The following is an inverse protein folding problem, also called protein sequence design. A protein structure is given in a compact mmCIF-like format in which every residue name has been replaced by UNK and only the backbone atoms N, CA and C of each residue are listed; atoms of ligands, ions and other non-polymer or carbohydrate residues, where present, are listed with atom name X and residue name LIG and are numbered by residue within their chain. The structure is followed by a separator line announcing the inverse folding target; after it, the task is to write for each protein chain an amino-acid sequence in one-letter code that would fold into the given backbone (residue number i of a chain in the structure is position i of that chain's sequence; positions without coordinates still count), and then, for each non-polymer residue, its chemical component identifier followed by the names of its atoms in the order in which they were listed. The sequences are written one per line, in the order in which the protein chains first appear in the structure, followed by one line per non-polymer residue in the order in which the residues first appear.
data_IF_937394945551
#
_entry.id   IF_937394945551
#
_cell.length_a   1.000
_cell.length_b   1.000
_cell.length_c   1.000
_cell.angle_alpha   90.00
_cell.angle_beta   90.00
_cell.angle_gamma   90.00
#
_symmetry.space_group_name_H-M   'P 1'
#
loop_
_entity.id
_entity.type
_entity.pdbx_description
1 polymer ?
#
# COMPACT_ATOMS: atom_id res chain seq x y z
N UNK A 1 -6.35 -28.13 31.25
CA UNK A 1 -7.08 -27.03 30.74
C UNK A 1 -6.24 -27.79 29.28
N UNK A 2 -7.90 -27.52 28.48
CA UNK A 2 -8.02 -27.78 27.15
C UNK A 2 -7.74 -26.69 26.41
N UNK A 3 -6.77 -26.20 25.01
CA UNK A 3 -6.61 -25.05 24.67
C UNK A 3 -7.54 -24.96 23.53
N UNK A 4 -8.27 -23.85 23.24
CA UNK A 4 -9.28 -23.84 22.24
C UNK A 4 -8.34 -23.52 20.77
N UNK A 5 -9.15 -24.63 19.74
CA UNK A 5 -8.87 -24.54 18.41
C UNK A 5 -8.27 -22.80 17.47
N UNK A 6 -7.29 -22.33 17.31
CA UNK A 6 -7.45 -20.94 16.62
C UNK A 6 -7.84 -21.34 15.65
N UNK A 7 -8.49 -20.34 15.09
CA UNK A 7 -9.64 -19.92 13.92
C UNK A 7 -7.89 -19.48 12.92
N UNK A 8 -7.97 -19.90 12.33
CA UNK A 8 -7.08 -19.60 11.03
C UNK A 8 -7.22 -18.60 10.15
N UNK A 9 -7.25 -17.22 11.17
CA UNK A 9 -6.78 -16.26 10.84
C UNK A 9 -6.00 -15.69 11.30
N UNK A 10 -5.31 -14.63 10.04
CA UNK A 10 -4.21 -13.55 10.34
C UNK A 10 -4.26 -12.55 11.49
N UNK A 11 -3.02 -12.29 12.34
CA UNK A 11 -3.42 -11.20 13.25
C UNK A 11 -4.64 -10.44 13.90
N UNK A 12 -5.66 -9.82 12.30
CA UNK A 12 -6.52 -8.79 12.48
C UNK A 12 -7.65 -9.58 11.89
N UNK A 13 -7.57 -10.72 11.71
CA UNK A 13 -8.85 -11.91 10.85
C UNK A 13 -8.79 -11.89 9.54
N UNK A 14 -7.21 -11.66 9.41
CA UNK A 14 -6.82 -12.00 7.81
C UNK A 14 -7.46 -12.70 7.38
N UNK A 15 -7.89 -13.49 5.95
CA UNK A 15 -8.33 -14.59 5.55
C UNK A 15 -8.65 -14.22 4.05
N UNK A 16 -8.18 -15.41 3.20
CA UNK A 16 -8.47 -15.66 1.98
C UNK A 16 -9.84 -14.83 1.62
N UNK A 17 -11.26 -14.86 2.55
CA UNK A 17 -12.39 -14.15 1.63
C UNK A 17 -12.21 -12.96 2.05
N UNK A 18 -10.79 -12.39 3.03
CA UNK A 18 -10.93 -10.70 2.78
C UNK A 18 -9.71 -10.51 1.92
N UNK A 19 -9.41 -11.19 0.97
CA UNK A 19 -7.70 -10.42 0.13
C UNK A 19 -8.66 -9.86 -1.21
N UNK A 20 -8.13 -8.29 -0.97
CA UNK A 20 -8.33 -7.12 -1.64
C UNK A 20 -7.16 -6.93 -2.96
N UNK A 21 -6.19 -7.73 -2.90
CA UNK A 21 -5.23 -7.51 -3.35
C UNK A 21 -5.70 -7.10 -5.35
N UNK A 22 -6.75 -7.85 -5.65
CA UNK A 22 -6.60 -7.49 -7.36
C UNK A 22 -8.11 -6.22 -7.26
N UNK A 23 -8.85 -5.99 -6.33
CA UNK A 23 -9.50 -4.58 -6.39
C UNK A 23 -8.39 -3.80 -6.50
N UNK A 24 -7.54 -3.70 -5.60
CA UNK A 24 -7.03 -2.23 -5.10
C UNK A 24 -5.69 -2.23 -6.16
N UNK A 25 -5.16 -3.23 -6.90
CA UNK A 25 -4.90 -3.30 -8.31
C UNK A 25 -5.21 -2.78 -9.24
N UNK A 26 -6.54 -2.86 -9.46
CA UNK A 26 -7.69 -2.23 -10.30
C UNK A 26 -8.40 -0.97 -10.21
N UNK A 27 -8.39 -0.61 -8.59
CA UNK A 27 -8.26 1.03 -8.37
C UNK A 27 -6.86 1.68 -8.49
N UNK A 28 -6.03 1.46 -8.74
CA UNK A 28 -4.42 1.53 -8.56
C UNK A 28 -4.61 2.39 -10.41
N UNK A 29 -4.80 0.95 -11.01
CA UNK A 29 -4.46 1.42 -12.50
C UNK A 29 -5.26 2.19 -13.03
N UNK A 30 -6.32 2.41 -12.33
CA UNK A 30 -7.91 3.14 -12.44
C UNK A 30 -7.56 5.04 -11.93
N UNK A 31 -6.74 4.90 -10.88
CA UNK A 31 -6.32 6.36 -10.35
C UNK A 31 -5.00 6.67 -10.63
N UNK A 32 -4.21 6.08 -11.39
CA UNK A 32 -3.02 6.18 -11.52
C UNK A 32 -2.52 7.76 -12.31
N UNK A 33 -3.60 8.10 -12.93
CA UNK A 33 -3.24 9.48 -13.62
C UNK A 33 -3.63 10.96 -12.54
N UNK A 34 -4.53 10.64 -11.44
CA UNK A 34 -4.92 11.15 -10.45
C UNK A 34 -3.50 11.43 -9.34
N UNK A 35 -3.00 10.14 -8.93
CA UNK A 35 -2.37 9.60 -8.19
C UNK A 35 -0.79 10.35 -8.23
N UNK A 36 -0.77 10.14 -9.85
CA UNK A 36 0.58 10.96 -10.36
C UNK A 36 0.76 12.49 -10.13
N UNK A 37 -0.80 13.20 -10.26
CA UNK A 37 -0.79 14.38 -9.86
C UNK A 37 -0.57 14.59 -8.37
N UNK A 38 -1.43 13.75 -8.08
CA UNK A 38 -1.43 14.18 -6.52
C UNK A 38 0.29 14.20 -5.61
N UNK A 39 1.20 13.11 -5.87
CA UNK A 39 2.57 13.13 -5.54
C UNK A 39 3.09 13.90 -6.48
N UNK A 40 3.28 14.73 -7.68
CA UNK A 40 3.90 15.94 -8.50
C UNK A 40 3.62 16.95 -7.54
N UNK A 41 2.40 17.11 -6.81
CA UNK A 41 2.22 18.51 -6.20
C UNK A 41 2.22 18.66 -4.81
N UNK A 42 3.00 17.25 -4.44
CA UNK A 42 3.48 17.31 -2.85
C UNK A 42 5.29 18.25 -2.95
N UNK A 43 5.67 18.72 -4.17
CA UNK A 43 7.23 19.21 -4.50
C UNK A 43 8.16 18.34 -3.79
N UNK A 44 8.10 16.90 -3.88
CA UNK A 44 9.28 16.63 -3.01
C UNK A 44 10.50 16.74 -3.77
N UNK A 45 11.88 16.58 -2.78
CA UNK A 45 12.86 17.06 -2.73
C UNK A 45 14.16 16.15 -3.23
N UNK A 46 15.13 15.75 -3.00
CA UNK A 46 16.45 15.16 -3.04
C UNK A 46 16.41 15.28 -1.77
N UNK A 47 16.63 13.78 -1.29
CA UNK A 47 16.95 13.78 0.63
C UNK A 47 15.94 14.55 1.64
N UNK A 48 14.71 14.56 1.20
CA UNK A 48 13.53 13.61 1.50
C UNK A 48 13.04 12.34 1.80
N UNK A 49 12.35 12.24 2.76
CA UNK A 49 11.77 10.59 2.96
C UNK A 49 10.19 10.72 3.24
N UNK A 50 10.03 9.84 2.44
CA UNK A 50 8.55 9.36 2.15
C UNK A 50 7.95 8.11 3.27
N UNK A 51 6.93 8.46 3.69
CA UNK A 51 6.37 6.72 4.26
C UNK A 51 5.36 6.68 3.66
N UNK A 52 4.81 5.68 3.08
CA UNK A 52 3.21 5.19 2.28
C UNK A 52 2.89 4.42 3.33
N UNK A 53 1.86 4.67 4.09
CA UNK A 53 0.92 4.09 5.20
C UNK A 53 0.19 3.52 4.84
N UNK A 54 0.16 1.99 4.74
CA UNK A 54 -0.88 0.93 3.87
C UNK A 54 -0.89 1.10 2.49
N UNK A 55 0.27 1.20 2.06
CA UNK A 55 0.61 0.73 0.51
C UNK A 55 0.06 -0.55 0.00
N UNK A 56 -0.51 -1.33 0.52
CA UNK A 56 -1.23 -2.54 -0.12
C UNK A 56 -0.48 -3.19 -1.28
N UNK A 57 -0.57 -2.90 -2.20
CA UNK A 57 0.40 -3.83 -3.12
C UNK A 57 1.07 -3.00 -3.69
N UNK A 58 1.74 -2.13 -3.26
CA UNK A 58 3.13 -1.12 -3.09
C UNK A 58 3.13 -0.37 -4.56
N UNK A 59 1.70 0.00 -5.23
CA UNK A 59 1.87 0.65 -7.10
C UNK A 59 2.07 2.14 -6.74
N UNK A 60 1.97 2.68 -5.77
CA UNK A 60 1.86 4.09 -5.38
C UNK A 60 2.92 4.14 -5.22
N UNK A 61 4.49 3.43 -4.84
CA UNK A 61 5.55 3.75 -4.28
C UNK A 61 6.72 3.82 -5.45
N UNK A 62 5.73 3.48 -6.95
CA UNK A 62 6.51 3.52 -8.35
C UNK A 62 6.46 4.77 -8.88
N UNK A 63 5.59 5.60 -8.22
CA UNK A 63 5.40 6.84 -8.90
C UNK A 63 5.92 8.27 -8.25
N UNK A 64 7.09 7.62 -6.95
CA UNK A 64 7.71 8.41 -6.48
C UNK A 64 9.23 9.15 -7.39
N UNK A 65 9.36 9.86 -7.69
CA UNK A 65 11.22 9.98 -7.56
C UNK A 65 12.42 9.00 -7.41
N UNK A 66 13.35 9.04 -8.66
CA UNK A 66 14.20 7.25 -7.80
C UNK A 66 15.01 8.17 -6.82
N UNK A 67 15.12 9.43 -6.14
CA UNK A 67 16.23 10.00 -5.81
C UNK A 67 15.78 10.10 -4.47
N UNK A 68 13.96 9.84 -3.94
CA UNK A 68 13.71 10.18 -2.55
C UNK A 68 13.71 8.80 -1.94
N UNK A 69 14.40 8.67 -0.58
CA UNK A 69 13.82 7.71 -0.16
C UNK A 69 12.75 6.80 0.23
N UNK A 70 12.28 5.99 -0.01
CA UNK A 70 11.02 5.69 1.10
C UNK A 70 11.34 4.82 2.49
N UNK A 71 11.04 5.13 3.60
CA UNK A 71 11.00 4.55 4.81
C UNK A 71 10.23 3.50 4.92
#
# INVERSE_FOLDING_TARGET
MRSAPALSGGPLGDSAARDYSRKLQLFNAFAEPELRNAIASLELRPGMRVLDAGCGTGEALRLTPLDIAIA
#
